data_IF_453492584487
#
_entry.id   IF_453492584487
#
_cell.length_a   1.000
_cell.length_b   1.000
_cell.length_c   1.000
_cell.angle_alpha   90.00
_cell.angle_beta   90.00
_cell.angle_gamma   90.00
#
_symmetry.space_group_name_H-M   'P 1'
#
loop_
_entity.id
_entity.type
_entity.pdbx_description
1 polymer ?
#
# COMPACT_ATOMS: atom_id res chain seq x y z
N UNK A 1 36.66 5.64 -15.70
CA UNK A 1 34.84 5.13 -15.58
C UNK A 1 34.59 5.12 -14.29
N UNK A 2 34.01 6.24 -14.03
CA UNK A 2 33.90 5.94 -12.04
C UNK A 2 32.24 4.84 -12.19
N UNK A 3 32.08 4.12 -10.72
CA UNK A 3 31.55 3.46 -10.58
C UNK A 3 30.07 4.01 -10.22
N UNK A 4 30.10 5.32 -9.92
CA UNK A 4 29.00 6.40 -9.78
C UNK A 4 28.29 6.60 -11.07
N UNK A 5 28.91 6.76 -12.62
CA UNK A 5 28.36 6.71 -13.77
C UNK A 5 27.48 5.94 -13.65
N UNK A 6 27.89 4.29 -13.68
CA UNK A 6 27.27 2.85 -14.27
C UNK A 6 25.46 2.89 -13.28
N UNK A 7 25.58 3.03 -12.39
CA UNK A 7 24.81 3.04 -11.01
C UNK A 7 23.74 3.85 -11.38
N UNK A 8 23.91 4.97 -12.42
CA UNK A 8 23.18 5.90 -12.19
C UNK A 8 22.00 5.97 -13.71
N UNK A 9 22.95 5.35 -14.83
CA UNK A 9 22.47 5.50 -15.90
C UNK A 9 21.54 4.13 -15.67
N UNK A 10 22.21 2.83 -15.18
CA UNK A 10 21.00 1.56 -14.93
C UNK A 10 19.82 1.79 -13.82
N UNK A 11 19.81 2.59 -13.02
CA UNK A 11 19.30 3.38 -12.69
C UNK A 11 17.88 4.01 -12.80
N UNK A 12 18.39 4.88 -14.35
CA UNK A 12 17.20 5.72 -14.99
C UNK A 12 16.98 4.98 -16.36
N UNK A 13 17.57 3.98 -16.56
CA UNK A 13 17.02 3.00 -17.28
C UNK A 13 15.90 1.92 -17.02
N UNK A 14 16.00 1.47 -15.27
CA UNK A 14 15.08 1.48 -14.71
C UNK A 14 13.67 2.03 -14.67
N UNK A 15 13.79 3.42 -14.01
CA UNK A 15 12.96 3.98 -14.10
C UNK A 15 12.07 4.31 -15.65
N UNK A 16 12.65 4.72 -16.44
CA UNK A 16 11.82 4.76 -17.64
C UNK A 16 11.14 3.26 -17.78
N UNK A 17 11.85 2.00 -17.74
CA UNK A 17 10.81 1.12 -18.64
C UNK A 17 10.13 0.89 -17.16
N UNK A 18 9.94 1.30 -16.48
CA UNK A 18 8.93 1.21 -15.15
C UNK A 18 7.78 2.34 -15.45
N UNK A 19 8.15 3.39 -15.61
CA UNK A 19 7.07 4.66 -16.30
C UNK A 19 6.21 4.35 -17.69
N UNK A 20 6.90 3.02 -18.52
CA UNK A 20 6.17 3.01 -19.58
C UNK A 20 5.67 1.71 -19.27
N UNK A 21 6.01 1.06 -18.26
CA UNK A 21 5.11 -0.47 -17.63
C UNK A 21 3.89 -0.05 -16.73
N UNK A 22 3.67 0.71 -15.97
CA UNK A 22 2.78 1.37 -15.31
C UNK A 22 1.46 2.34 -16.17
N UNK A 23 2.21 3.03 -16.84
CA UNK A 23 1.68 3.92 -17.65
C UNK A 23 0.02 3.36 -18.10
N UNK A 24 -0.18 2.05 -18.88
CA UNK A 24 -1.92 2.45 -19.09
C UNK A 24 -2.17 2.06 -17.95
N UNK A 25 -1.57 1.39 -16.95
CA UNK A 25 -2.76 0.43 -15.67
C UNK A 25 -3.05 1.81 -14.59
N UNK A 26 -2.54 3.09 -14.83
CA UNK A 26 -2.60 4.57 -14.29
C UNK A 26 -3.55 5.48 -14.99
N UNK A 27 -4.04 4.84 -16.59
CA UNK A 27 -4.69 5.78 -17.77
C UNK A 27 -3.77 7.37 -17.96
N UNK A 28 -2.40 6.92 -17.85
CA UNK A 28 -1.55 8.22 -18.43
C UNK A 28 -0.80 7.84 -19.39
N UNK A 29 0.16 8.53 -19.94
CA UNK A 29 0.91 8.32 -21.11
C UNK A 29 2.52 8.31 -20.53
N UNK A 30 3.40 7.95 -20.93
CA UNK A 30 4.71 8.07 -20.61
C UNK A 30 5.50 9.76 -20.45
N UNK A 31 5.17 10.07 -21.69
CA UNK A 31 5.59 11.38 -22.10
C UNK A 31 4.48 12.41 -20.98
N UNK A 32 3.64 12.09 -20.71
CA UNK A 32 3.35 12.68 -19.37
C UNK A 32 3.84 12.47 -17.78
N UNK A 33 4.80 11.62 -17.73
CA UNK A 33 5.56 11.60 -16.85
C UNK A 33 6.43 12.97 -16.76
N UNK A 34 6.97 13.41 -17.88
CA UNK A 34 7.94 14.46 -18.11
C UNK A 34 7.57 15.61 -17.76
N UNK A 35 6.27 15.83 -18.54
CA UNK A 35 5.44 17.20 -18.41
C UNK A 35 4.88 17.58 -17.38
N UNK A 36 3.62 16.53 -16.33
CA UNK A 36 3.40 16.69 -15.84
C UNK A 36 3.52 15.47 -14.48
N UNK A 37 4.68 15.53 -14.01
CA UNK A 37 5.11 14.29 -12.84
C UNK A 37 4.46 14.98 -11.86
N UNK A 38 3.81 15.11 -11.18
CA UNK A 38 3.30 15.83 -9.83
C UNK A 38 2.38 14.55 -9.82
N UNK A 39 1.52 14.69 -11.32
CA UNK A 39 0.04 14.06 -11.28
C UNK A 39 0.06 12.87 -12.06
N UNK A 40 1.45 12.48 -12.52
CA UNK A 40 1.64 11.13 -12.72
C UNK A 40 2.04 10.39 -11.33
N UNK A 41 2.93 11.05 -10.68
CA UNK A 41 3.39 10.17 -8.78
C UNK A 41 2.09 9.86 -7.99
N UNK A 42 1.38 11.09 -8.46
CA UNK A 42 0.30 10.89 -7.82
C UNK A 42 -0.81 9.60 -7.58
N UNK A 43 -0.89 9.87 -9.15
CA UNK A 43 -1.68 8.67 -9.91
C UNK A 43 -0.76 7.03 -9.29
N UNK A 44 0.40 7.14 -9.55
CA UNK A 44 0.73 5.81 -9.60
C UNK A 44 1.08 5.77 -8.02
N UNK A 45 1.30 6.71 -6.42
CA UNK A 45 1.40 6.35 -5.60
C UNK A 45 -0.34 5.61 -5.05
N UNK A 46 -1.63 6.37 -5.80
CA UNK A 46 -2.93 5.89 -5.58
C UNK A 46 -3.11 4.10 -6.26
N UNK A 47 -2.32 3.93 -7.63
CA UNK A 47 -2.20 2.84 -7.33
C UNK A 47 -1.33 1.31 -6.86
N UNK A 48 -0.18 2.14 -6.76
CA UNK A 48 0.78 0.96 -6.33
C UNK A 48 1.09 1.13 -4.83
N UNK A 49 0.66 2.26 -4.10
CA UNK A 49 0.81 2.96 -2.84
C UNK A 49 2.38 3.38 -2.54
N UNK A 50 2.93 3.50 -3.48
CA UNK A 50 4.34 3.57 -3.46
C UNK A 50 5.09 4.45 -4.58
N UNK A 51 6.22 5.44 -3.91
CA UNK A 51 6.38 6.48 -5.44
C UNK A 51 7.30 5.54 -6.40
N UNK A 52 7.01 6.22 -7.77
CA UNK A 52 7.51 5.43 -8.74
C UNK A 52 9.27 5.06 -8.12
N UNK A 53 9.63 6.05 -7.47
CA UNK A 53 11.02 5.92 -7.32
C UNK A 53 11.65 5.05 -6.48
N UNK A 54 10.87 4.85 -5.53
CA UNK A 54 10.67 4.35 -4.47
C UNK A 54 10.54 2.67 -5.36
N UNK A 55 9.52 2.08 -6.00
CA UNK A 55 9.33 1.04 -6.29
C UNK A 55 10.57 0.73 -7.43
N UNK A 56 11.59 1.33 -8.10
CA UNK A 56 12.52 1.14 -8.68
C UNK A 56 13.79 0.75 -7.88
N UNK A 57 13.55 1.43 -6.48
CA UNK A 57 14.49 1.12 -5.50
C UNK A 57 14.27 -0.41 -5.48
N UNK A 58 12.82 -0.79 -4.64
CA UNK A 58 13.05 -2.25 -4.00
C UNK A 58 12.86 -3.42 -5.21
N UNK A 59 12.77 -2.91 -6.39
CA UNK A 59 12.92 -3.75 -7.40
C UNK A 59 14.08 -4.04 -8.37
N UNK A 60 15.48 -3.22 -7.99
CA UNK A 60 16.81 -3.39 -7.64
C UNK A 60 17.48 -4.45 -7.06
N UNK A 61 16.46 -4.45 -5.54
CA UNK A 61 16.62 -5.41 -4.55
C UNK A 61 16.04 -6.71 -4.72
N UNK A 62 14.76 -6.68 -5.50
CA UNK A 62 13.96 -7.91 -5.65
C UNK A 62 14.45 -8.65 -6.77
N UNK A 63 14.94 -8.11 -7.72
CA UNK A 63 14.89 -8.31 -8.80
C UNK A 63 15.13 -9.84 -9.75
N UNK A 64 16.46 -10.48 -8.61
CA UNK A 64 16.97 -11.64 -8.79
C UNK A 64 16.12 -12.76 -8.08
N UNK A 65 15.65 -12.65 -7.31
CA UNK A 65 14.14 -13.21 -6.54
C UNK A 65 13.38 -13.43 -7.56
N UNK A 66 12.81 -12.32 -8.18
CA UNK A 66 11.70 -12.46 -9.26
C UNK A 66 11.76 -13.17 -10.62
N UNK A 67 13.60 -13.13 -11.17
CA UNK A 67 14.17 -14.14 -12.01
C UNK A 67 13.47 -15.22 -11.80
N UNK A 68 14.54 -15.84 -10.63
CA UNK A 68 14.62 -17.46 -10.10
C UNK A 68 12.98 -17.73 -9.94
N UNK A 69 11.87 -17.33 -9.71
CA UNK A 69 10.67 -17.64 -9.74
C UNK A 69 10.52 -17.55 -11.36
N UNK A 70 10.71 -17.18 -12.29
CA UNK A 70 10.08 -17.11 -13.65
C UNK A 70 9.26 -15.63 -13.65
N UNK A 71 9.30 -14.45 -12.66
CA UNK A 71 8.33 -13.68 -12.44
C UNK A 71 9.01 -12.31 -13.10
N UNK A 72 7.93 -11.45 -14.05
CA UNK A 72 8.26 -10.90 -14.70
C UNK A 72 8.32 -9.10 -14.05
N UNK A 73 8.35 -8.16 -14.32
CA UNK A 73 7.83 -6.61 -13.77
C UNK A 73 6.91 -6.40 -13.75
N UNK A 74 6.26 -6.67 -14.28
CA UNK A 74 4.90 -6.57 -14.36
C UNK A 74 4.07 -7.22 -13.25
N UNK A 75 4.48 -8.48 -12.92
CA UNK A 75 3.56 -9.14 -11.79
C UNK A 75 4.43 -8.54 -10.35
N UNK A 76 5.73 -7.67 -10.48
CA UNK A 76 5.77 -6.89 -9.00
C UNK A 76 4.46 -5.89 -8.95
N UNK A 77 4.26 -5.18 -10.06
CA UNK A 77 3.12 -3.86 -10.07
C UNK A 77 1.79 -4.69 -9.49
N UNK A 78 1.85 -5.65 -9.74
CA UNK A 78 0.54 -6.68 -9.26
C UNK A 78 0.92 -6.95 -8.22
N UNK A 79 1.38 -7.00 -7.56
CA UNK A 79 2.06 -7.37 -6.03
C UNK A 79 1.82 -6.43 -5.38
N UNK A 80 2.41 -5.15 -6.01
CA UNK A 80 2.23 -3.55 -4.78
C UNK A 80 0.60 -3.30 -4.99
N UNK A 81 0.14 -3.47 -6.56
CA UNK A 81 -1.47 -2.71 -6.46
C UNK A 81 -2.15 -3.95 -5.37
N UNK A 82 -1.84 -5.24 -5.10
CA UNK A 82 -2.81 -5.96 -4.31
C UNK A 82 -2.69 -5.64 -2.83
N UNK A 83 -1.28 -5.64 -2.65
CA UNK A 83 -0.54 -5.32 -1.05
C UNK A 83 -1.36 -3.73 -0.76
N UNK A 84 -1.71 -2.57 -1.94
CA UNK A 84 -1.97 -1.14 -1.64
C UNK A 84 -3.61 -1.51 -1.40
N UNK A 85 -4.86 -2.38 -2.34
CA UNK A 85 -5.67 -2.40 -2.25
C UNK A 85 -6.44 -3.81 -1.69
N UNK A 86 -5.73 -4.71 -1.57
CA UNK A 86 -6.25 -6.13 -1.30
C UNK A 86 -7.84 -6.19 -1.94
N UNK A 87 -7.67 -6.44 -3.47
CA UNK A 87 -8.40 -6.71 -4.68
C UNK A 87 -8.99 -8.06 -4.18
N UNK A 88 -10.21 -8.38 -4.80
CA UNK A 88 -10.84 -9.48 -5.24
C UNK A 88 -10.09 -10.26 -6.80
N UNK A 89 -9.68 -11.12 -6.60
CA UNK A 89 -9.08 -11.84 -8.07
C UNK A 89 -9.49 -11.38 -9.36
N UNK A 90 -10.45 -11.98 -9.40
CA UNK A 90 -11.54 -11.45 -10.50
C UNK A 90 -11.52 -9.95 -11.15
N UNK A 91 -11.33 -8.90 -10.45
CA UNK A 91 -11.52 -7.63 -10.18
C UNK A 91 -10.23 -7.43 -11.21
N UNK A 92 -9.09 -8.03 -10.12
CA UNK A 92 -7.26 -7.33 -10.72
C UNK A 92 -7.05 -8.18 -11.98
N UNK A 93 -7.75 -9.73 -11.86
CA UNK A 93 -7.17 -10.42 -13.16
C UNK A 93 -7.98 -9.57 -14.29
N UNK A 94 -8.93 -9.13 -14.07
CA UNK A 94 -9.27 -8.26 -15.60
C UNK A 94 -8.72 -7.15 -15.78
N UNK A 95 -8.23 -6.08 -14.47
CA UNK A 95 -7.84 -5.33 -14.80
C UNK A 95 -6.33 -5.38 -15.54
N UNK A 96 -5.39 -6.52 -15.33
CA UNK A 96 -4.35 -6.69 -15.73
C UNK A 96 -4.06 -7.59 -17.17
N UNK A 97 -5.39 -7.94 -17.65
CA UNK A 97 -5.74 -8.87 -18.57
C UNK A 97 -5.23 -10.30 -18.70
N UNK A 98 -5.37 -10.97 -17.32
CA UNK A 98 -4.87 -11.95 -17.00
C UNK A 98 -6.31 -13.42 -16.45
N UNK A 99 -5.70 -14.72 -16.20
CA UNK A 99 -6.70 -15.18 -15.90
C UNK A 99 -6.45 -15.09 -13.91
N UNK A 100 -7.86 -15.61 -12.91
CA UNK A 100 -7.63 -15.29 -12.14
C UNK A 100 -6.35 -16.23 -11.34
N UNK A 101 -6.47 -17.37 -11.81
CA UNK A 101 -5.71 -18.64 -11.53
C UNK A 101 -3.84 -18.07 -11.74
N UNK A 102 -3.79 -17.37 -12.97
CA UNK A 102 -2.40 -17.00 -13.14
C UNK A 102 -1.56 -15.20 -12.33
N UNK A 103 -3.14 -14.91 -12.11
CA UNK A 103 -2.68 -14.02 -10.90
C UNK A 103 -2.69 -14.00 -9.60
N UNK A 104 -3.68 -15.20 -9.29
CA UNK A 104 -3.30 -15.42 -7.75
C UNK A 104 -1.47 -15.81 -7.24
N UNK A 105 -1.66 -17.06 -8.46
CA UNK A 105 -0.05 -17.72 -8.03
C UNK A 105 1.02 -16.72 -8.28
N UNK A 106 0.84 -15.59 -9.26
CA UNK A 106 1.91 -14.60 -9.78
C UNK A 106 2.29 -13.60 -8.35
N UNK A 107 0.99 -13.17 -7.88
CA UNK A 107 0.67 -12.56 -6.95
C UNK A 107 1.62 -13.09 -5.62
N UNK A 108 0.98 -14.27 -5.17
CA UNK A 108 1.28 -14.81 -4.30
C UNK A 108 2.98 -15.38 -4.08
N UNK A 109 3.54 -15.72 -5.45
CA UNK A 109 5.12 -16.08 -5.43
C UNK A 109 5.71 -14.51 -5.75
N UNK A 110 5.07 -13.02 -6.11
CA UNK A 110 6.19 -12.20 -5.73
C UNK A 110 5.61 -11.41 -4.56
N UNK A 111 4.73 -11.86 -3.61
CA UNK A 111 5.04 -11.31 -1.81
C UNK A 111 5.51 -12.58 -1.60
N UNK A 112 5.90 -13.61 -1.43
CA UNK A 112 7.03 -14.37 -0.92
C UNK A 112 8.27 -13.92 -1.38
N UNK A 113 8.30 -13.38 -2.88
CA UNK A 113 9.90 -12.93 -3.06
C UNK A 113 10.42 -11.75 -1.95
N UNK A 114 9.16 -10.74 -1.90
CA UNK A 114 9.26 -9.53 -0.46
C UNK A 114 9.43 -9.99 0.36
N UNK A 115 9.29 -11.48 1.23
CA UNK A 115 9.82 -12.21 2.53
C UNK A 115 10.86 -12.52 2.28
N UNK A 116 11.78 -12.25 1.26
CA UNK A 116 13.31 -12.84 1.51
C UNK A 116 13.77 -11.39 1.58
N UNK A 117 13.31 -10.14 1.50
CA UNK A 117 14.38 -9.23 1.42
C UNK A 117 14.58 -9.14 3.03
N UNK A 118 16.08 -8.88 3.36
CA UNK A 118 16.46 -8.67 4.13
C UNK A 118 16.30 -7.40 5.11
N UNK A 119 15.68 -6.60 4.18
CA UNK A 119 15.47 -5.19 4.75
C UNK A 119 14.40 -5.02 6.08
N UNK A 120 13.46 -6.14 5.51
CA UNK A 120 12.44 -6.29 6.52
C UNK A 120 12.68 -7.37 7.68
N UNK A 121 13.06 -6.13 8.94
CA UNK A 121 14.01 -7.05 10.55
C UNK A 121 12.18 -7.23 10.86
N UNK A 122 11.14 -8.36 10.69
CA UNK A 122 10.16 -8.67 11.65
C UNK A 122 10.28 -8.42 13.19
N UNK A 123 11.12 -9.43 13.24
CA UNK A 123 11.78 -9.60 14.60
C UNK A 123 12.27 -8.07 15.69
N UNK A 124 12.82 -7.20 15.15
CA UNK A 124 13.46 -6.20 15.85
C UNK A 124 12.75 -5.09 15.18
N UNK A 125 11.52 -4.92 14.75
CA UNK A 125 10.64 -4.13 14.03
C UNK A 125 9.93 -2.71 15.53
N UNK A 126 10.00 -3.47 16.30
CA UNK A 126 10.15 -2.48 17.74
C UNK A 126 10.93 -1.76 18.48
N UNK A 127 12.64 -2.72 18.34
CA UNK A 127 13.46 -2.10 18.97
C UNK A 127 13.76 -0.59 18.73
N UNK A 128 13.73 0.05 19.84
CA UNK A 128 14.54 1.42 19.12
C UNK A 128 12.61 2.01 19.22
N UNK A 129 11.32 1.56 18.91
CA UNK A 129 10.58 2.49 19.01
C UNK A 129 9.70 3.27 20.20
N UNK A 130 10.14 4.15 20.08
CA UNK A 130 9.66 5.18 21.27
C UNK A 130 8.28 6.07 21.47
N UNK A 131 7.31 5.15 20.63
CA UNK A 131 6.02 5.74 20.15
C UNK A 131 4.94 4.76 20.74
N UNK A 132 4.37 4.88 21.97
CA UNK A 132 3.52 4.14 22.91
C UNK A 132 2.45 4.34 22.06
N UNK A 133 2.18 5.61 21.18
CA UNK A 133 1.07 5.79 20.47
C UNK A 133 0.55 4.31 19.65
N UNK A 134 -0.63 3.96 19.17
CA UNK A 134 -1.08 2.59 18.11
C UNK A 134 -0.50 4.05 16.76
N UNK A 135 0.66 3.06 16.03
CA UNK A 135 0.63 3.74 14.86
C UNK A 135 0.20 3.05 13.36
N UNK A 136 -0.50 1.89 13.71
CA UNK A 136 -0.94 1.28 12.40
C UNK A 136 -2.19 1.37 12.93
N UNK A 137 -3.40 1.99 12.19
CA UNK A 137 -4.50 1.59 11.96
C UNK A 137 -5.40 0.06 11.20
N UNK A 138 -5.47 -1.20 11.87
CA UNK A 138 -5.53 -2.20 11.17
C UNK A 138 -7.21 -1.89 10.65
N UNK A 139 -7.56 -1.08 9.90
CA UNK A 139 -9.01 -1.18 9.20
C UNK A 139 -9.61 -0.75 10.48
N UNK A 140 -10.86 -0.34 10.37
CA UNK A 140 -12.14 1.05 10.71
C UNK A 140 -13.50 0.23 10.10
N UNK A 141 -13.86 -0.55 11.24
CA UNK A 141 -15.53 -1.05 10.60
C UNK A 141 -15.87 0.47 11.32
N UNK A 142 -17.23 1.16 10.13
CA UNK A 142 -18.12 1.43 10.77
C UNK A 142 -19.72 0.87 11.27
N UNK A 143 -20.03 1.17 12.69
CA UNK A 143 -21.12 0.60 12.85
C UNK A 143 -22.48 1.77 13.07
N UNK A 144 -23.82 1.75 12.61
CA UNK A 144 -24.64 2.12 12.91
C UNK A 144 -25.43 1.79 14.20
N UNK A 145 -25.47 3.20 15.07
CA UNK A 145 -26.22 2.99 16.36
C UNK A 145 -27.77 3.64 16.53
N UNK A 146 -28.33 2.98 17.05
CA UNK A 146 -29.43 3.20 17.39
C UNK A 146 -29.42 4.88 17.68
N UNK A 147 -29.71 6.23 17.37
CA UNK A 147 -29.84 7.38 17.77
C UNK A 147 -30.46 7.85 19.00
N UNK A 148 -29.24 8.27 19.68
CA UNK A 148 -29.57 9.20 21.26
C UNK A 148 -30.60 10.36 20.64
N UNK A 149 -31.51 10.64 21.62
CA UNK A 149 -31.92 11.89 21.38
C UNK A 149 -31.90 12.98 22.97
N UNK A 150 -30.97 14.05 22.84
CA UNK A 150 -30.45 14.85 21.55
C UNK A 150 -30.19 14.47 20.62
N UNK A 151 -29.50 14.60 19.40
CA UNK A 151 -28.23 13.90 18.36
C UNK A 151 -26.96 14.34 18.73
N UNK A 152 -26.00 13.70 19.23
CA UNK A 152 -24.84 14.37 19.25
C UNK A 152 -23.50 14.25 17.78
N UNK A 153 -23.61 15.76 17.83
CA UNK A 153 -22.59 16.08 16.54
C UNK A 153 -21.42 15.20 16.23
N UNK A 154 -20.88 14.61 17.34
CA UNK A 154 -19.84 13.39 17.28
C UNK A 154 -19.64 12.10 16.95
N UNK A 155 -21.05 11.67 17.19
CA UNK A 155 -21.74 10.42 16.46
C UNK A 155 -22.27 10.34 14.89
N UNK A 156 -22.19 11.63 14.40
CA UNK A 156 -22.63 11.36 13.22
C UNK A 156 -21.60 11.16 12.36
N UNK A 157 -22.01 9.67 11.14
CA UNK A 157 -21.38 9.28 10.43
C UNK A 157 -21.41 10.16 8.76
N UNK A 158 -20.78 10.60 8.21
CA UNK A 158 -20.77 11.15 6.44
C UNK A 158 -21.09 10.18 5.98
N UNK A 159 -20.38 8.88 6.35
CA UNK A 159 -20.77 7.58 5.38
C UNK A 159 -22.12 6.95 5.30
N UNK A 160 -22.57 6.95 6.79
CA UNK A 160 -24.56 6.90 6.84
C UNK A 160 -25.20 7.59 6.68
N UNK A 161 -24.87 8.89 7.03
CA UNK A 161 -25.89 10.06 6.99
C UNK A 161 -26.74 9.74 8.16
N UNK A 162 -26.59 8.86 9.13
CA UNK A 162 -26.62 8.89 10.99
C UNK A 162 -25.54 8.50 11.69
N UNK A 163 -25.98 8.82 12.69
CA UNK A 163 -25.21 8.47 14.54
C UNK A 163 -24.83 6.83 14.27
N UNK A 164 -23.33 7.02 14.40
CA UNK A 164 -22.66 5.44 14.64
C UNK A 164 -21.38 5.53 14.50
N UNK A 165 -20.63 4.49 15.25
CA UNK A 165 -19.37 4.75 15.65
C UNK A 165 -18.15 4.19 14.83
N UNK A 166 -17.02 4.35 14.93
CA UNK A 166 -16.07 3.53 13.69
C UNK A 166 -15.11 2.68 15.20
N UNK A 167 -15.32 1.14 14.62
CA UNK A 167 -14.56 0.36 15.58
C UNK A 167 -12.84 0.23 14.86
N UNK A 168 -11.67 0.76 15.99
CA UNK A 168 -10.50 0.73 15.06
C UNK A 168 -9.87 -0.15 15.81
N UNK A 169 -9.59 -1.10 15.25
CA UNK A 169 -8.57 -2.21 16.12
C UNK A 169 -6.66 -1.38 16.07
N UNK A 170 -6.11 -1.67 16.94
CA UNK A 170 -5.54 -0.95 17.59
C UNK A 170 -4.15 -1.84 17.77
N UNK A 171 -3.18 -2.09 17.45
CA UNK A 171 -2.44 -3.37 17.97
C UNK A 171 -0.76 -2.26 18.41
N UNK A 172 -0.50 -2.60 19.91
CA UNK A 172 0.41 -2.16 20.38
C UNK A 172 1.86 -2.94 21.25
N UNK A 173 3.09 -2.57 20.94
CA UNK A 173 3.83 -3.75 21.87
C UNK A 173 3.98 -3.77 23.47
N UNK A 174 3.36 -3.25 24.12
CA UNK A 174 3.17 -3.27 25.82
C UNK A 174 2.20 -4.18 25.89
N UNK A 175 2.72 -5.77 25.63
CA UNK A 175 1.81 -6.46 26.28
C UNK A 175 1.36 -7.27 25.30
N UNK A 176 1.55 -7.53 24.52
CA UNK A 176 0.44 -8.44 23.33
C UNK A 176 -0.81 -8.18 23.30
N UNK A 177 -1.39 -6.87 23.73
CA UNK A 177 -2.77 -6.65 23.95
C UNK A 177 -3.43 -6.15 22.62
N UNK A 178 -4.46 -6.54 22.59
CA UNK A 178 -5.49 -6.08 21.56
C UNK A 178 -6.63 -4.73 22.04
N UNK A 179 -6.34 -3.85 21.83
CA UNK A 179 -6.88 -3.06 22.28
C UNK A 179 -8.04 -2.52 21.15
N UNK A 180 -9.22 -2.81 21.61
CA UNK A 180 -10.40 -2.24 20.91
C UNK A 180 -10.75 -0.33 21.73
N UNK A 181 -10.43 0.44 20.51
CA UNK A 181 -11.41 1.92 20.61
C UNK A 181 -12.59 2.23 20.17
N UNK A 182 -13.64 2.36 20.97
CA UNK A 182 -14.41 2.93 19.75
C UNK A 182 -14.82 4.55 20.17
N UNK A 183 -14.41 4.86 19.16
CA UNK A 183 -14.25 6.28 18.43
C UNK A 183 -15.92 7.33 18.12
N UNK A 184 -16.10 8.19 18.05
CA UNK A 184 -17.28 8.56 17.42
C UNK A 184 -16.89 8.95 16.49
N UNK A 185 -18.04 8.68 15.06
CA UNK A 185 -17.59 9.00 13.93
C UNK A 185 -17.85 10.33 13.19
N UNK A 186 -17.84 11.02 14.04
CA UNK A 186 -17.12 12.90 13.57
C UNK A 186 -16.04 13.16 14.27
N UNK A 187 -15.08 13.43 13.49
CA UNK A 187 -14.04 14.12 13.65
C UNK A 187 -12.86 12.92 14.39
N UNK A 188 -11.18 13.00 13.27
CA UNK A 188 -10.41 12.16 14.13
C UNK A 188 -9.28 13.03 14.84
N UNK A 189 -10.45 13.65 15.77
CA UNK A 189 -9.67 14.44 17.14
C UNK A 189 -9.38 12.72 17.93
N UNK A 190 -7.77 12.95 17.71
CA UNK A 190 -7.29 12.25 18.78
C UNK A 190 -7.67 12.44 20.24
N UNK A 191 -8.25 11.51 20.59
CA UNK A 191 -8.50 12.24 22.55
C UNK A 191 -7.01 11.38 23.27
N UNK A 192 -6.41 12.76 23.82
CA UNK A 192 -5.09 12.48 24.22
C UNK A 192 -5.56 11.07 25.54
N UNK A 193 -4.93 9.67 25.68
CA UNK A 193 -4.55 8.92 26.25
C UNK A 193 -3.26 8.85 26.26
#
# INVERSE_FOLDING_TARGET
MSLQYTSSHIWNELLGSFIKLASPHIGKSPLSYHCHQDLWDRHFVAHFGLTVHSAVDVWQIVENFFKKYQLLKIHYLWALHYLKVYPTEAITAAKFNTSESNWRQKVYHSITCFGFMDEIHFGDRFEGWSCTQPSCYVDGVNIMVSEARPLDKDLFSHKFKKAGYRWQWLWGPAKSSMWVVVCPAGNGQTSHW
#
